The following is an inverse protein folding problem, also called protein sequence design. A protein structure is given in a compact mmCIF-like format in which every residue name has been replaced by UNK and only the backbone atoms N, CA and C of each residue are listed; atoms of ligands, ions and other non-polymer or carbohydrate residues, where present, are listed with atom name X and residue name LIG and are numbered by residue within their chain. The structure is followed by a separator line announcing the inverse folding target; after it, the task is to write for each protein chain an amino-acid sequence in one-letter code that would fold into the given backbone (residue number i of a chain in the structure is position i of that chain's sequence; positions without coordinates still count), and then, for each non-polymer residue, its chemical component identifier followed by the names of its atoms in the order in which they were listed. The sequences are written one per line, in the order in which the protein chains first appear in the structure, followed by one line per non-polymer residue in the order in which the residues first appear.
data_IF_197920513423
#
_entry.id   IF_197920513423
#
_cell.length_a   1.000
_cell.length_b   1.000
_cell.length_c   1.000
_cell.angle_alpha   90.00
_cell.angle_beta   90.00
_cell.angle_gamma   90.00
#
_symmetry.space_group_name_H-M   'P 1'
#
loop_
_entity.id
_entity.type
_entity.pdbx_description
1 polymer ?
#
# COMPACT_ATOMS: atom_id res chain seq x y z
N UNK A 1 -6.20 1.13 7.80
CA UNK A 1 -5.14 0.05 8.26
C UNK A 1 -3.55 1.16 7.60
N UNK A 2 -2.68 0.80 8.82
CA UNK A 2 -0.84 1.70 8.73
C UNK A 2 -0.09 0.80 8.65
N UNK A 3 0.82 1.32 8.57
CA UNK A 3 2.08 0.26 8.22
C UNK A 3 3.33 0.82 7.36
N UNK A 4 4.34 -0.10 7.37
CA UNK A 4 5.02 0.60 6.09
C UNK A 4 5.58 -0.40 4.95
N UNK A 5 6.10 -0.26 3.60
CA UNK A 5 5.96 -0.56 2.62
C UNK A 5 7.22 -0.45 1.53
N UNK A 6 7.18 -1.60 0.43
CA UNK A 6 8.44 -1.06 -0.20
C UNK A 6 7.72 -0.93 -1.40
N UNK A 7 8.38 0.24 -1.51
CA UNK A 7 8.46 1.21 -3.34
C UNK A 7 8.36 0.45 -4.83
N UNK A 8 6.95 0.62 -5.20
CA UNK A 8 7.05 0.08 -6.80
C UNK A 8 7.31 0.99 -7.73
N UNK A 9 7.27 2.52 -7.07
CA UNK A 9 8.03 3.41 -8.11
C UNK A 9 9.25 4.17 -7.77
N UNK A 10 9.96 5.00 -8.80
CA UNK A 10 11.09 5.23 -8.77
C UNK A 10 11.18 6.76 -8.21
N UNK A 11 10.33 7.36 -8.23
CA UNK A 11 9.47 8.75 -7.83
C UNK A 11 9.23 8.64 -6.57
N UNK A 12 8.87 7.40 -5.45
CA UNK A 12 8.66 7.62 -4.23
C UNK A 12 9.65 7.85 -3.95
N UNK A 13 10.34 8.24 -2.49
CA UNK A 13 11.23 7.84 -1.74
C UNK A 13 11.09 7.08 -0.46
N UNK A 14 12.08 6.70 -0.16
CA UNK A 14 11.98 5.93 1.38
C UNK A 14 11.83 7.42 2.58
N UNK A 15 11.13 7.48 3.33
CA UNK A 15 10.11 8.35 3.97
C UNK A 15 8.48 8.30 3.47
N UNK A 16 8.33 8.81 2.59
CA UNK A 16 6.85 9.01 1.93
C UNK A 16 6.09 8.28 2.10
N UNK A 17 5.01 8.77 2.24
CA UNK A 17 3.17 8.07 2.44
C UNK A 17 3.12 7.89 0.54
N UNK A 18 2.50 6.96 1.03
CA UNK A 18 1.30 6.03 -0.13
C UNK A 18 -0.06 5.76 0.72
N UNK A 19 -1.14 6.49 0.20
CA UNK A 19 -2.48 6.44 0.75
C UNK A 19 -3.02 5.42 -0.65
N UNK A 20 -3.46 4.59 -0.03
CA UNK A 20 -4.51 3.50 -1.30
C UNK A 20 -5.31 4.20 -1.89
N UNK A 21 -5.57 4.21 -3.07
CA UNK A 21 -7.01 4.79 -3.73
C UNK A 21 -8.09 3.15 -3.94
N UNK A 22 -6.97 1.83 -4.64
CA UNK A 22 -7.63 0.46 -4.13
C UNK A 22 -6.23 -0.48 -3.59
N UNK A 23 -6.94 -1.45 -3.65
CA UNK A 23 -5.73 -2.54 -3.13
C UNK A 23 -6.28 -4.02 -3.61
N UNK A 24 -5.39 -4.74 -3.91
CA UNK A 24 -5.27 -6.02 -4.79
C UNK A 24 -4.05 -7.13 -4.34
N UNK A 25 -4.70 -8.20 -4.10
CA UNK A 25 -3.70 -9.32 -4.03
C UNK A 25 -3.14 -9.56 -5.23
N UNK A 26 -1.63 -9.24 -5.01
CA UNK A 26 -0.95 -9.59 -5.96
C UNK A 26 0.01 -11.13 -6.43
N UNK A 27 -0.42 -11.76 -5.32
CA UNK A 27 0.11 -13.50 -5.57
C UNK A 27 -1.31 -13.94 -5.25
N UNK A 28 -2.25 -14.07 -5.31
CA UNK A 28 -3.29 -14.57 -5.85
C UNK A 28 -3.32 -14.98 -7.55
N UNK A 29 -3.19 -16.26 -7.89
CA UNK A 29 -3.28 -16.68 -8.59
C UNK A 29 -4.25 -18.27 -9.28
N UNK A 30 -5.47 -17.74 -9.71
CA UNK A 30 -6.82 -18.23 -9.53
C UNK A 30 -6.99 -18.24 -11.66
N UNK A 31 -6.05 -18.07 -12.19
CA UNK A 31 -6.02 -18.02 -13.79
C UNK A 31 -6.46 -19.18 -14.66
N UNK A 32 -6.13 -20.10 -13.85
CA UNK A 32 -6.52 -21.44 -14.48
C UNK A 32 -7.90 -21.83 -14.54
N UNK A 33 -8.81 -21.09 -13.37
CA UNK A 33 -10.18 -21.12 -13.47
C UNK A 33 -10.77 -20.08 -13.77
N UNK A 34 -10.26 -19.33 -14.91
CA UNK A 34 -10.73 -18.19 -15.73
C UNK A 34 -10.45 -17.03 -15.12
N UNK A 35 -10.23 -16.49 -13.67
CA UNK A 35 -10.10 -15.37 -13.33
C UNK A 35 -8.76 -14.44 -13.85
N UNK A 36 -8.97 -13.42 -13.56
CA UNK A 36 -7.94 -12.50 -14.08
C UNK A 36 -6.71 -12.49 -12.73
N UNK A 37 -5.46 -11.97 -12.81
CA UNK A 37 -4.32 -12.55 -11.92
C UNK A 37 -4.80 -11.61 -11.13
N UNK A 38 -4.47 -11.28 -10.21
CA UNK A 38 -5.01 -11.09 -8.45
C UNK A 38 -6.28 -10.84 -8.46
N UNK A 39 -7.34 -11.64 -8.87
CA UNK A 39 -8.46 -11.22 -8.25
C UNK A 39 -9.16 -12.82 -7.56
N UNK A 40 -9.60 -12.72 -6.90
CA UNK A 40 -9.69 -13.62 -5.03
C UNK A 40 -11.04 -14.26 -5.97
N UNK A 41 -11.22 -15.25 -5.89
CA UNK A 41 -12.39 -16.11 -6.65
C UNK A 41 -13.65 -15.67 -5.77
N UNK A 42 -14.79 -16.13 -6.64
CA UNK A 42 -15.73 -15.64 -6.43
C UNK A 42 -15.83 -14.18 -5.62
N UNK A 43 -15.21 -13.49 -5.96
CA UNK A 43 -15.77 -11.95 -5.72
C UNK A 43 -16.10 -11.02 -7.07
N UNK A 44 -16.32 -10.20 -7.27
CA UNK A 44 -17.23 -9.42 -8.52
C UNK A 44 -15.76 -8.31 -8.63
N UNK A 45 -15.24 -8.19 -8.06
CA UNK A 45 -13.95 -7.28 -8.51
C UNK A 45 -12.56 -7.36 -8.04
N UNK A 46 -11.76 -7.21 -9.00
CA UNK A 46 -10.08 -7.48 -8.79
C UNK A 46 -9.57 -6.57 -7.76
N UNK A 47 -10.20 -5.60 -7.44
CA UNK A 47 -9.80 -4.41 -6.82
C UNK A 47 -10.68 -4.09 -5.73
N UNK A 48 -10.15 -3.52 -4.59
CA UNK A 48 -10.90 -3.31 -3.24
C UNK A 48 -10.81 -1.80 -2.97
N UNK A 49 -12.01 -0.81 -3.52
CA UNK A 49 -11.69 0.69 -3.69
C UNK A 49 -11.80 1.08 -2.08
N UNK A 50 -10.61 1.77 -2.03
CA UNK A 50 -10.75 2.58 -0.60
C UNK A 50 -11.79 3.91 -0.60
N UNK A 51 -11.94 4.07 0.94
CA UNK A 51 -12.97 5.34 0.66
C UNK A 51 -12.75 6.63 0.36
N UNK A 52 -13.07 7.60 -0.72
CA UNK A 52 -12.48 8.69 -1.00
C UNK A 52 -12.30 9.85 -0.30
N UNK A 53 -12.80 9.70 0.55
CA UNK A 53 -13.03 10.95 2.42
C UNK A 53 -12.26 10.34 2.89
N UNK A 54 -11.97 9.29 3.39
CA UNK A 54 -10.24 9.23 4.10
C UNK A 54 -9.01 9.33 3.11
N UNK A 55 -8.83 8.79 1.91
CA UNK A 55 -7.99 8.89 1.29
C UNK A 55 -7.51 10.82 1.37
N UNK A 56 -9.00 11.46 0.65
CA UNK A 56 -8.65 13.40 0.90
C UNK A 56 -8.12 13.40 2.16
N UNK A 57 -8.20 12.93 3.42
CA UNK A 57 -8.26 13.45 4.40
C UNK A 57 -6.54 12.98 4.68
N UNK A 58 -6.57 11.60 4.63
CA UNK A 58 -5.46 11.45 4.72
C UNK A 58 -4.16 12.62 3.83
N UNK A 59 -4.33 12.80 2.82
CA UNK A 59 -3.33 13.42 1.71
C UNK A 59 -3.34 14.66 2.52
N UNK A 60 -4.52 15.61 3.00
CA UNK A 60 -4.61 16.70 3.69
C UNK A 60 -3.97 16.54 4.51
N UNK A 61 -4.22 15.81 5.69
CA UNK A 61 -3.46 15.76 7.65
C UNK A 61 -1.79 15.42 6.65
N UNK A 62 -1.63 14.70 5.85
CA UNK A 62 -0.21 14.16 5.70
C UNK A 62 0.49 15.96 5.57
N UNK A 63 0.16 16.35 4.09
CA UNK A 63 1.19 17.07 3.50
C UNK A 63 0.63 18.81 4.62
N UNK A 64 -0.09 18.54 5.50
CA UNK A 64 0.04 19.58 6.82
C UNK A 64 1.17 19.27 8.24
N UNK A 65 0.89 17.84 8.55
CA UNK A 65 1.63 17.17 10.04
C UNK A 65 3.41 16.83 9.43
N UNK A 66 3.84 16.58 8.29
CA UNK A 66 4.50 15.95 7.68
C UNK A 66 4.88 16.81 6.59
N UNK A 67 5.39 17.93 6.55
CA UNK A 67 5.52 18.76 4.71
C UNK A 67 6.85 18.50 4.45
N UNK A 68 7.75 17.72 4.67
CA UNK A 68 9.54 17.35 4.78
C UNK A 68 8.91 16.19 3.98
N UNK A 69 7.72 15.61 3.56
CA UNK A 69 8.07 14.18 2.44
C UNK A 69 6.91 14.27 1.61
N UNK A 70 6.80 14.07 0.31
CA UNK A 70 5.93 13.80 -0.01
C UNK A 70 4.47 12.71 0.02
N UNK A 71 3.49 12.92 -0.59
CA UNK A 71 2.10 11.79 -0.50
C UNK A 71 1.59 11.82 -1.56
N UNK A 72 1.56 10.11 -2.06
CA UNK A 72 1.10 9.79 -3.00
C UNK A 72 -0.39 9.08 -3.01
N UNK A 73 -0.99 9.13 -3.89
CA UNK A 73 -2.72 8.34 -3.21
C UNK A 73 -2.03 7.44 -5.12
N UNK A 74 -2.76 6.24 -4.69
CA UNK A 74 -2.22 5.10 -5.71
C UNK A 74 -2.77 3.41 -5.30
N UNK A 75 -2.65 2.81 -6.38
CA UNK A 75 -2.82 1.13 -5.70
C UNK A 75 -1.72 0.83 -4.48
N UNK A 76 -2.13 0.03 -3.45
CA UNK A 76 -1.47 -0.81 -2.90
C UNK A 76 -1.90 -2.23 -3.02
N UNK A 77 -0.48 -3.11 -3.60
CA UNK A 77 -0.70 -4.12 -3.52
C UNK A 77 -0.14 -5.15 -2.16
N UNK A 78 -0.66 -6.20 -2.48
CA UNK A 78 -0.47 -7.17 -0.86
C UNK A 78 0.11 -8.28 -1.41
N UNK A 79 0.60 -9.06 -0.80
CA UNK A 79 0.90 -10.70 -1.08
C UNK A 79 1.69 -10.96 0.30
N UNK A 80 2.05 -12.78 0.56
CA UNK A 80 2.30 -13.47 1.53
C UNK A 80 4.24 -13.33 1.30
N UNK A 81 4.54 -12.18 0.68
CA UNK A 81 5.87 -12.08 0.13
C UNK A 81 6.50 -10.53 0.47
N UNK A 82 7.67 -10.45 1.28
CA UNK A 82 8.81 -9.79 1.24
C UNK A 82 9.11 -9.41 0.21
N UNK A 83 9.15 -8.33 -0.60
CA UNK A 83 9.94 -8.39 -1.73
C UNK A 83 10.81 -7.54 -2.28
N UNK A 84 12.38 -7.89 -2.44
CA UNK A 84 13.55 -8.04 -1.92
C UNK A 84 14.23 -7.91 -2.85
N UNK A 85 13.97 -8.29 -4.49
CA UNK A 85 14.75 -8.12 -5.94
C UNK A 85 13.73 -7.55 -6.92
N UNK A 86 14.72 -7.40 -8.28
CA UNK A 86 14.18 -6.30 -9.28
C UNK A 86 13.13 -7.12 -10.00
N UNK A 87 13.60 -8.44 -10.07
CA UNK A 87 12.61 -9.00 -10.76
C UNK A 87 10.99 -9.35 -10.18
N UNK A 88 11.04 -9.50 -9.50
CA UNK A 88 9.62 -9.32 -8.48
C UNK A 88 9.19 -8.34 -8.58
N UNK A 89 9.88 -6.94 -8.06
CA UNK A 89 9.45 -5.94 -8.33
C UNK A 89 8.73 -5.90 -9.95
N UNK A 90 9.14 -5.42 -10.82
CA UNK A 90 9.19 -5.00 -12.34
C UNK A 90 7.43 -6.13 -12.63
N UNK A 91 7.75 -7.65 -12.34
CA UNK A 91 6.46 -8.58 -12.57
C UNK A 91 5.42 -7.75 -11.67
N UNK A 92 5.24 -7.44 -10.51
CA UNK A 92 4.22 -7.19 -9.67
C UNK A 92 4.08 -5.23 -10.55
N UNK A 93 4.86 -4.23 -10.38
CA UNK A 93 4.58 -3.22 -11.36
C UNK A 93 4.41 -3.43 -12.70
N UNK A 94 4.81 -4.57 -13.28
CA UNK A 94 3.75 -5.11 -14.66
C UNK A 94 2.31 -5.05 -15.03
N UNK A 95 2.20 -5.96 -13.63
CA UNK A 95 0.70 -6.61 -13.54
C UNK A 95 -0.04 -5.93 -13.13
N UNK A 96 0.01 -5.56 -11.93
CA UNK A 96 -0.79 -4.23 -11.18
C UNK A 96 -0.15 -3.22 -11.10
N UNK A 97 0.34 -2.54 -11.66
CA UNK A 97 0.89 -0.78 -11.63
C UNK A 97 0.77 -0.37 -10.13
N UNK A 98 1.03 -1.04 -9.18
CA UNK A 98 1.16 -0.39 -7.73
C UNK A 98 2.12 0.43 -7.80
N UNK A 99 1.50 1.19 -6.79
CA UNK A 99 2.48 2.50 -6.18
C UNK A 99 3.37 1.97 -4.47
N UNK A 100 3.14 1.11 -4.05
CA UNK A 100 3.59 0.17 -3.31
C UNK A 100 2.82 -1.16 -3.15
N UNK A 101 4.27 -1.78 -2.35
CA UNK A 101 3.54 -3.27 -1.79
C UNK A 101 4.05 -3.55 -0.71
N UNK A 102 3.18 -4.44 0.41
CA UNK A 102 3.47 -4.58 1.45
C UNK A 102 2.44 -6.12 1.78
N UNK A 103 1.90 -6.37 2.59
CA UNK A 103 1.48 -8.13 3.31
C UNK A 103 0.08 -7.99 3.85
N UNK A 104 -0.55 -7.39 4.21
CA UNK A 104 -2.38 -7.47 4.52
C UNK A 104 -2.98 -6.71 4.35
N UNK A 105 -2.96 -5.76 3.60
CA UNK A 105 -3.74 -4.43 3.45
C UNK A 105 -4.66 -5.01 2.11
N UNK A 106 -4.59 -5.93 1.47
CA UNK A 106 -5.38 -6.62 0.33
C UNK A 106 -6.15 -7.24 1.34
N UNK A 107 -6.24 -8.43 2.15
CA UNK A 107 -6.83 -9.31 3.00
C UNK A 107 -7.66 -8.32 3.62
N UNK A 108 -7.08 -6.86 4.63
CA UNK A 108 -8.20 -6.15 5.50
C UNK A 108 -8.97 -5.41 4.21
N UNK A 109 -8.75 -4.96 3.37
CA UNK A 109 -9.68 -4.36 2.58
C UNK A 109 -10.86 -5.36 1.64
N UNK A 110 -10.43 -6.49 1.43
CA UNK A 110 -11.25 -7.50 1.22
C UNK A 110 -12.70 -7.89 2.39
N UNK A 111 -11.99 -7.75 3.77
CA UNK A 111 -12.57 -7.95 4.74
C UNK A 111 -13.61 -6.65 5.29
N UNK A 112 -13.17 -5.43 4.61
CA UNK A 112 -14.00 -4.06 4.75
C UNK A 112 -14.61 -4.15 3.67
N UNK A 113 -14.86 -4.65 2.73
CA UNK A 113 -15.44 -4.46 1.27
C UNK A 113 -17.07 -5.17 1.82
N UNK A 114 -16.19 -6.64 2.34
CA UNK A 114 -17.87 -7.71 2.51
C UNK A 114 -18.49 -6.98 3.87
N UNK A 115 -17.92 -6.43 4.24
CA UNK A 115 -18.80 -5.96 5.42
C UNK A 115 -19.24 -4.57 5.00
N UNK A 116 -18.86 -3.92 4.05
CA UNK A 116 -19.35 -2.49 3.96
C UNK A 116 -19.15 -1.34 4.99
N UNK A 117 -18.03 -1.47 4.98
CA UNK A 117 -16.92 -0.66 6.51
C UNK A 117 -16.12 0.62 5.24
N UNK A 118 -16.15 1.28 5.18
CA UNK A 118 -15.02 2.32 5.18
C UNK A 118 -13.36 1.65 4.97
N UNK A 119 -12.98 1.90 4.09
CA UNK A 119 -11.45 1.62 4.77
C UNK A 119 -10.33 2.67 3.99
N UNK A 120 -9.38 2.90 4.17
CA UNK A 120 -8.18 3.51 3.82
C UNK A 120 -6.62 2.14 4.14
N UNK A 121 -5.86 2.54 3.52
CA UNK A 121 -4.35 1.65 3.81
C UNK A 121 -3.43 2.90 3.49
N UNK A 122 -3.13 3.43 4.46
CA UNK A 122 -1.35 3.93 4.59
C UNK A 122 -0.58 3.71 4.73
N UNK A 123 0.86 3.67 4.20
CA UNK A 123 1.98 2.79 4.01
C UNK A 123 2.95 4.33 4.04
N UNK A 124 3.66 4.03 4.76
CA UNK A 124 5.00 4.60 4.81
C UNK A 124 6.21 3.95 4.25
N UNK A 125 7.07 4.45 2.97
CA UNK A 125 7.96 3.97 2.64
C UNK A 125 9.27 3.48 2.98
N UNK A 126 9.99 2.29 3.26
CA UNK A 126 10.62 1.75 4.42
C UNK A 126 11.82 1.56 3.45
N UNK A 127 11.87 0.91 2.17
CA UNK A 127 12.69 0.56 1.21
C UNK A 127 11.91 0.52 -0.37
N UNK A 128 13.19 -0.25 -1.34
CA UNK A 128 12.72 0.43 -2.84
C UNK A 128 11.90 -1.10 -3.72
N UNK A 129 11.56 -1.77 -2.72
CA UNK A 129 11.04 -3.01 -2.78
C UNK A 129 11.77 -3.78 -4.15
N UNK A 130 13.66 -4.03 -3.78
CA UNK A 130 14.44 -4.32 -4.88
C UNK A 130 15.68 -4.82 -3.72
N UNK A 131 16.56 -5.09 -5.41
CA UNK A 131 18.20 -5.94 -4.61
C UNK A 131 18.69 -4.76 -3.45
N UNK A 132 18.22 -3.77 -3.15
CA UNK A 132 18.70 -3.11 -1.88
C UNK A 132 17.83 -3.11 -0.69
N UNK A 133 16.27 -3.82 -0.72
CA UNK A 133 15.45 -3.83 0.43
C UNK A 133 15.61 -4.06 1.48
N UNK A 134 16.45 -5.85 1.46
CA UNK A 134 17.11 -6.18 2.62
C UNK A 134 18.03 -5.26 3.76
N UNK A 135 18.78 -4.00 3.20
CA UNK A 135 19.79 -3.28 3.89
C UNK A 135 18.76 -2.08 4.34
N UNK A 136 17.87 -1.46 3.24
CA UNK A 136 16.65 -0.59 3.65
C UNK A 136 16.11 -0.38 5.10
N UNK A 137 15.27 -1.80 4.44
CA UNK A 137 14.17 -1.81 5.38
C UNK A 137 14.67 -1.69 7.12
N UNK A 138 15.57 -1.94 7.52
CA UNK A 138 16.18 -2.29 8.96
C UNK A 138 16.29 -1.18 8.94
N UNK A 139 17.25 -0.15 7.96
CA UNK A 139 17.86 1.14 8.48
C UNK A 139 17.20 2.25 8.55
N UNK A 140 15.96 2.40 7.82
CA UNK A 140 14.69 3.11 7.85
C UNK A 140 13.58 2.86 8.45
N UNK A 141 13.34 1.45 8.77
CA UNK A 141 12.08 1.16 9.41
C UNK A 141 11.31 2.12 10.54
N UNK A 142 12.35 2.53 11.66
CA UNK A 142 11.96 3.45 12.46
C UNK A 142 11.03 4.81 12.18
N UNK A 143 11.78 6.01 10.76
CA UNK A 143 11.73 6.76 10.13
C UNK A 143 10.16 6.97 9.80
N UNK A 144 10.20 5.17 9.05
CA UNK A 144 8.46 5.32 8.48
C UNK A 144 7.85 4.77 9.27
N UNK A 145 7.65 4.24 10.06
CA UNK A 145 7.35 3.97 11.70
C UNK A 145 6.79 5.17 11.98
N UNK A 146 7.42 6.20 12.49
CA UNK A 146 7.47 7.99 12.66
C UNK A 146 6.24 8.11 12.11
N UNK A 147 6.57 8.50 10.78
CA UNK A 147 5.67 9.42 9.70
C UNK A 147 4.36 8.18 9.94
N UNK A 148 4.06 7.03 10.09
CA UNK A 148 2.69 6.01 9.68
C UNK A 148 2.12 6.41 10.91
N UNK A 149 2.67 6.91 12.23
CA UNK A 149 1.97 6.85 13.75
C UNK A 149 1.86 8.58 13.61
N UNK A 150 2.48 9.25 13.22
CA UNK A 150 2.25 10.69 12.99
C UNK A 150 1.10 11.36 12.34
N UNK A 151 0.79 10.53 11.23
CA UNK A 151 -0.26 10.52 10.27
C UNK A 151 -1.88 9.99 10.77
N UNK A 152 -1.30 8.82 11.24
CA UNK A 152 -2.50 8.07 11.64
C UNK A 152 -3.12 8.84 12.88
N UNK A 153 -2.26 9.27 13.72
CA UNK A 153 -3.04 9.96 15.31
C UNK A 153 -3.45 11.29 14.93
N UNK A 154 -2.96 12.40 13.94
CA UNK A 154 -3.63 13.66 13.10
C UNK A 154 -5.13 12.99 12.41
N UNK A 155 -4.54 12.42 11.97
CA UNK A 155 -5.89 11.55 11.03
C UNK A 155 -7.33 11.23 11.76
N UNK A 156 -6.97 10.32 12.92
CA UNK A 156 -7.66 10.31 13.95
C UNK A 156 -8.65 10.83 14.64
N UNK A 157 -7.82 12.06 15.11
CA UNK A 157 -8.53 13.39 15.90
C UNK A 157 -9.79 14.03 14.82
N UNK A 158 -9.39 13.91 13.20
CA UNK A 158 -10.39 14.34 12.66
C UNK A 158 -11.41 13.53 11.88
N UNK A 159 -11.45 12.54 12.38
CA UNK A 159 -12.98 11.94 11.80
C UNK A 159 -13.91 11.71 12.82
#
# INVERSE_FOLDING_TARGET
NTGIAGSLKNEINIGDIVVSTDTVQHDMDATGFGYPLGQIPRMDTLAFPADEKLVKLAQEVCREVIPEIQVFAGRVVSGDQFVADRESKERISRNFQGYCTEMEGAAIAQAAYLNKIPYVVLRAISDKADDSASVDYPAFEREAIRHSVELMLNMVKRL
#
